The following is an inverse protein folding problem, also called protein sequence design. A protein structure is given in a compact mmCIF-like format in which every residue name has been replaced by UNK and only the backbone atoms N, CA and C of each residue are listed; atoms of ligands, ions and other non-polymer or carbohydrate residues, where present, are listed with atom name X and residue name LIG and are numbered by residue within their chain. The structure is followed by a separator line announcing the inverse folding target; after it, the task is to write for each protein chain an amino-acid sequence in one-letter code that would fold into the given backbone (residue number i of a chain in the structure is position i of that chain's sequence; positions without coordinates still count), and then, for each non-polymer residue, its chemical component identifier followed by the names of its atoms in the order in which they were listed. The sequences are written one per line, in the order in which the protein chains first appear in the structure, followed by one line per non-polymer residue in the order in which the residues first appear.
data_IF_964662609475
#
_entry.id   IF_964662609475
#
_cell.length_a   1.000
_cell.length_b   1.000
_cell.length_c   1.000
_cell.angle_alpha   90.00
_cell.angle_beta   90.00
_cell.angle_gamma   90.00
#
_symmetry.space_group_name_H-M   'P 1'
#
loop_
_entity.id
_entity.type
_entity.pdbx_description
1 polymer ?
#
# COMPACT_ATOMS: atom_id res chain seq x y z
N UNK A 1 -13.45 -16.08 -6.35
CA UNK A 1 -12.64 -15.95 -5.13
C UNK A 1 -12.49 -15.55 -4.03
N UNK A 2 -12.02 -15.70 -2.86
CA UNK A 2 -12.36 -14.59 -1.62
C UNK A 2 -11.07 -15.26 -0.45
N UNK A 3 -10.30 -14.47 0.02
CA UNK A 3 -9.73 -14.53 1.09
C UNK A 3 -10.23 -13.79 2.51
N UNK A 4 -9.83 -14.59 4.03
CA UNK A 4 -10.19 -13.80 5.35
C UNK A 4 -8.81 -13.04 5.41
N UNK A 5 -8.88 -12.03 5.54
CA UNK A 5 -7.59 -11.19 6.39
C UNK A 5 -6.52 -11.80 7.53
N UNK A 6 -7.17 -12.76 8.30
CA UNK A 6 -6.01 -13.70 8.97
C UNK A 6 -5.59 -14.52 8.03
N UNK A 7 -5.92 -14.73 7.02
CA UNK A 7 -5.32 -16.16 6.08
C UNK A 7 -4.42 -15.43 5.00
N UNK A 8 -4.46 -14.25 4.70
CA UNK A 8 -3.69 -13.51 3.71
C UNK A 8 -1.83 -13.20 4.58
N UNK A 9 -1.09 -14.01 3.29
CA UNK A 9 0.33 -14.32 4.89
C UNK A 9 0.68 -12.93 5.05
N UNK A 10 1.64 -13.12 6.10
CA UNK A 10 2.38 -11.71 6.59
C UNK A 10 3.62 -11.51 5.43
N UNK A 11 4.09 -11.03 4.47
CA UNK A 11 4.81 -10.38 4.07
C UNK A 11 6.49 -9.49 5.15
N UNK A 12 5.57 -9.09 5.84
CA UNK A 12 6.21 -8.12 6.17
C UNK A 12 5.72 -7.68 8.02
N UNK A 13 6.61 -8.01 8.94
CA UNK A 13 6.52 -7.29 10.44
C UNK A 13 7.41 -6.68 10.73
N UNK A 14 7.06 -5.18 11.19
CA UNK A 14 8.41 -4.51 11.59
C UNK A 14 7.62 -3.58 12.70
N UNK A 15 7.95 -2.88 13.79
CA UNK A 15 7.32 -1.81 14.27
C UNK A 15 6.51 -0.45 13.41
N UNK A 16 5.66 -0.39 13.92
CA UNK A 16 4.40 0.50 13.40
C UNK A 16 3.85 0.01 11.48
N UNK A 17 4.52 -1.40 11.02
CA UNK A 17 4.11 -1.96 9.95
C UNK A 17 3.53 -3.30 9.71
N UNK A 18 2.64 -3.95 9.57
CA UNK A 18 2.42 -4.94 9.18
C UNK A 18 1.74 -4.64 7.82
N UNK A 19 2.71 -5.75 6.77
CA UNK A 19 2.07 -6.18 5.53
C UNK A 19 2.06 -7.80 4.98
N UNK A 20 0.33 -7.74 4.68
CA UNK A 20 -0.57 -8.92 3.97
C UNK A 20 -0.19 -9.27 2.46
N UNK A 21 0.01 -9.94 2.11
CA UNK A 21 0.32 -10.40 0.37
C UNK A 21 -0.49 -11.55 0.03
N UNK A 22 -0.87 -11.54 -0.77
CA UNK A 22 -1.59 -13.02 -1.69
C UNK A 22 -1.24 -12.79 -3.31
N UNK A 23 -0.32 -13.18 -4.19
CA UNK A 23 -0.32 -13.20 -5.41
C UNK A 23 -1.25 -14.25 -5.69
N UNK A 24 -1.53 -14.04 -7.43
CA UNK A 24 -2.44 -14.78 -8.03
C UNK A 24 -4.37 -14.58 -7.40
N UNK A 25 -4.14 -13.62 -6.78
CA UNK A 25 -5.51 -13.16 -6.39
C UNK A 25 -6.60 -12.30 -7.42
N UNK A 26 -6.96 -13.05 -8.43
CA UNK A 26 -7.51 -12.85 -9.47
C UNK A 26 -6.52 -12.80 -10.73
N UNK A 27 -6.97 -12.16 -12.01
CA UNK A 27 -5.68 -12.32 -13.09
C UNK A 27 -6.91 -10.71 -13.75
N UNK A 28 -6.09 -9.87 -14.63
CA UNK A 28 -6.54 -8.99 -15.56
C UNK A 28 -6.02 -9.63 -16.89
N UNK A 29 -7.35 -9.02 -17.60
CA UNK A 29 -7.01 -9.48 -19.23
C UNK A 29 -5.68 -9.93 -19.50
N UNK A 30 -5.04 -9.92 -20.13
CA UNK A 30 -3.75 -10.06 -20.96
C UNK A 30 -2.14 -10.57 -20.45
N UNK A 31 -3.15 -11.55 -19.37
CA UNK A 31 -2.37 -12.68 -18.34
C UNK A 31 -1.61 -12.03 -16.86
N UNK A 32 -1.71 -11.07 -16.74
CA UNK A 32 -1.18 -10.33 -15.80
C UNK A 32 -1.86 -10.83 -14.64
N UNK A 33 -1.54 -11.25 -13.39
CA UNK A 33 -1.87 -11.67 -12.45
C UNK A 33 -1.97 -10.41 -10.96
N UNK A 34 -2.88 -10.42 -10.10
CA UNK A 34 -3.53 -9.36 -9.08
C UNK A 34 -2.78 -9.80 -8.01
N UNK A 35 -2.08 -9.23 -6.69
CA UNK A 35 -2.14 -9.63 -5.61
C UNK A 35 -2.91 -8.71 -4.93
N UNK A 36 -3.75 -9.54 -3.90
CA UNK A 36 -4.65 -8.42 -2.81
C UNK A 36 -3.08 -8.34 -1.35
N UNK A 37 -3.74 -7.35 -1.23
CA UNK A 37 -3.08 -6.51 0.21
C UNK A 37 -3.63 -5.87 1.40
N UNK A 38 -3.55 -6.24 2.21
CA UNK A 38 -3.52 -5.08 3.18
C UNK A 38 -2.51 -4.79 4.18
N UNK A 39 -2.49 -3.87 4.25
CA UNK A 39 -1.47 -2.94 5.65
C UNK A 39 -2.07 -2.59 6.36
N UNK A 40 -1.57 -2.67 7.74
CA UNK A 40 -1.61 -2.82 9.07
C UNK A 40 -0.58 -1.47 9.19
N UNK A 41 -1.16 0.03 9.29
CA UNK A 41 0.30 1.12 9.35
C UNK A 41 -0.05 1.99 11.09
N UNK A 42 0.67 2.16 11.63
CA UNK A 42 0.88 3.34 12.71
C UNK A 42 0.97 4.40 12.30
N UNK A 43 0.41 5.46 13.09
CA UNK A 43 0.62 6.57 12.82
C UNK A 43 2.26 7.02 12.91
N UNK A 44 2.72 8.20 12.30
CA UNK A 44 4.20 8.54 12.32
C UNK A 44 5.73 7.38 11.59
N UNK A 45 4.28 6.07 11.00
CA UNK A 45 5.59 5.34 9.82
C UNK A 45 5.17 6.12 8.91
N UNK A 46 6.93 6.09 8.48
CA UNK A 46 7.93 6.35 6.86
C UNK A 46 8.14 5.21 6.35
N UNK A 47 7.40 4.98 4.94
CA UNK A 47 7.81 3.57 4.19
C UNK A 47 9.29 4.37 3.17
N UNK A 48 9.67 5.33 3.22
CA UNK A 48 10.85 5.76 2.58
C UNK A 48 12.38 4.86 2.58
N UNK A 49 12.19 4.58 4.43
CA UNK A 49 13.31 3.64 4.30
C UNK A 49 13.52 2.78 3.69
N UNK A 50 12.50 1.84 3.67
CA UNK A 50 11.93 0.47 3.03
C UNK A 50 12.43 0.30 1.24
N UNK A 51 12.10 1.91 0.67
CA UNK A 51 12.27 2.21 -0.88
C UNK A 51 13.82 2.38 -0.93
N UNK A 52 14.86 2.64 -0.21
CA UNK A 52 16.02 2.77 -0.43
C UNK A 52 16.93 1.57 -1.30
N UNK A 53 17.39 2.49 -2.20
CA UNK A 53 18.36 1.44 -3.10
C UNK A 53 17.28 0.99 -4.63
N UNK A 54 15.58 1.33 -4.72
CA UNK A 54 15.00 0.86 -5.18
C UNK A 54 15.12 2.10 -6.06
N UNK A 55 14.46 1.96 -7.58
CA UNK A 55 14.88 3.54 -8.67
C UNK A 55 14.04 4.41 -8.36
N UNK A 56 14.73 5.56 -7.96
CA UNK A 56 13.88 7.04 -7.19
C UNK A 56 13.78 7.32 -5.94
N UNK A 57 14.29 5.77 -4.93
CA UNK A 57 13.92 5.45 -3.61
C UNK A 57 12.32 5.50 -3.90
N UNK A 58 12.06 4.76 -4.56
CA UNK A 58 10.18 4.78 -4.76
C UNK A 58 9.48 3.15 -4.87
N UNK A 59 8.53 3.27 -4.64
CA UNK A 59 7.49 1.57 -4.59
C UNK A 59 7.25 2.45 -6.37
N UNK A 60 7.56 1.04 -7.47
CA UNK A 60 7.29 0.89 -8.76
C UNK A 60 6.09 0.11 -9.02
N UNK A 61 5.26 -0.26 -7.91
CA UNK A 61 4.20 -1.02 -8.20
C UNK A 61 2.76 -0.21 -8.62
N UNK A 62 2.12 -0.17 -8.90
CA UNK A 62 0.75 0.35 -9.30
C UNK A 62 -0.27 -0.12 -8.19
N UNK A 63 -0.76 0.40 -7.57
CA UNK A 63 -1.80 0.23 -6.36
C UNK A 63 -3.55 0.95 -6.25
N UNK A 64 -4.40 0.31 -6.53
CA UNK A 64 -5.85 0.69 -6.85
C UNK A 64 -5.89 0.02 -5.16
N UNK A 65 -6.85 1.05 -4.76
CA UNK A 65 -7.72 0.14 -3.53
C UNK A 65 -8.32 0.92 -2.65
N UNK A 66 -8.90 0.74 -1.40
CA UNK A 66 -9.26 1.87 -0.44
C UNK A 66 -9.02 1.78 0.62
N UNK A 67 -9.11 3.22 1.47
CA UNK A 67 -8.75 3.44 2.65
C UNK A 67 -9.62 3.00 3.69
N UNK A 68 -9.56 1.79 5.01
CA UNK A 68 -10.20 1.41 5.81
C UNK A 68 -10.61 2.44 6.95
N UNK A 69 -9.68 2.67 7.60
CA UNK A 69 -9.28 3.70 8.77
C UNK A 69 -8.21 4.68 8.35
N UNK A 70 -7.77 5.75 9.14
CA UNK A 70 -6.79 6.12 9.63
C UNK A 70 -6.79 7.28 7.82
N UNK A 71 -5.73 8.27 8.48
CA UNK A 71 -5.02 8.96 7.42
C UNK A 71 -3.72 9.25 6.47
N UNK A 72 -3.78 9.29 5.40
CA UNK A 72 -2.10 8.49 4.81
C UNK A 72 -1.92 9.72 3.71
N UNK A 73 -0.58 10.23 3.70
CA UNK A 73 0.17 11.72 2.74
C UNK A 73 0.71 10.26 1.95
N UNK A 74 0.53 10.57 0.43
CA UNK A 74 1.16 10.02 -0.66
C UNK A 74 2.05 11.16 -1.07
N UNK A 75 3.22 10.54 -1.39
CA UNK A 75 3.57 11.37 -2.43
C UNK A 75 4.49 10.69 -3.61
N UNK A 76 4.72 11.67 -4.87
CA UNK A 76 4.62 11.22 -6.40
C UNK A 76 6.31 11.81 -6.46
N UNK A 77 6.65 10.82 -7.70
CA UNK A 77 7.76 11.82 -8.07
C UNK A 77 7.68 12.97 -8.59
N UNK A 78 6.65 12.98 -9.54
CA UNK A 78 6.25 13.54 -10.80
C UNK A 78 4.70 14.55 -10.34
N UNK A 79 4.55 14.54 -9.10
CA UNK A 79 3.38 15.43 -8.54
C UNK A 79 3.15 15.77 -7.38
N UNK A 80 1.93 16.82 -7.26
CA UNK A 80 1.96 17.10 -6.15
C UNK A 80 1.55 15.85 -4.72
N UNK A 81 1.84 16.04 -3.47
CA UNK A 81 1.48 15.07 -2.53
C UNK A 81 -0.15 14.78 -2.36
N UNK A 82 -0.22 13.96 -1.74
CA UNK A 82 -2.07 13.93 -1.88
C UNK A 82 -2.33 13.07 -0.54
N UNK A 83 -3.34 13.61 0.04
CA UNK A 83 -4.06 12.78 1.15
C UNK A 83 -4.86 12.44 1.18
N UNK A 84 -4.89 11.13 1.33
CA UNK A 84 -6.40 10.02 1.47
C UNK A 84 -6.58 9.67 2.68
N UNK A 85 -7.88 9.34 2.93
CA UNK A 85 -8.65 9.17 4.28
C UNK A 85 -9.50 8.23 3.98
N UNK A 86 -10.08 7.62 5.23
CA UNK A 86 -11.01 6.63 5.55
C UNK A 86 -12.15 6.92 4.85
N UNK A 87 -12.47 5.89 3.73
CA UNK A 87 -13.77 5.77 2.88
C UNK A 87 -13.08 6.33 1.14
N UNK A 88 -11.66 6.86 1.31
CA UNK A 88 -11.30 6.96 -0.06
C UNK A 88 -10.96 6.04 -0.75
N UNK A 89 -11.13 6.08 -1.84
CA UNK A 89 -10.57 4.76 -3.24
C UNK A 89 -9.53 5.71 -3.49
N UNK A 90 -8.17 5.31 -3.83
CA UNK A 90 -7.05 5.34 -4.23
C UNK A 90 -6.72 4.98 -5.69
N UNK A 91 -5.87 5.55 -6.78
CA UNK A 91 -4.64 4.86 -7.49
C UNK A 91 -3.52 5.63 -7.05
N UNK A 92 -2.70 4.53 -6.83
CA UNK A 92 -1.00 5.03 -6.53
C UNK A 92 -0.75 4.62 -7.94
N UNK A 93 0.05 5.59 -9.02
CA UNK A 93 1.30 4.78 -10.00
C UNK A 93 2.25 4.92 -9.53
N UNK A 94 3.23 4.00 -10.09
CA UNK A 94 4.35 4.10 -9.84
C UNK A 94 5.38 5.00 -9.39
N UNK A 95 5.85 4.89 -8.78
CA UNK A 95 6.91 6.17 -7.96
C UNK A 95 6.29 6.47 -7.09
N UNK A 96 5.54 6.49 -6.06
CA UNK A 96 5.22 6.45 -4.99
C UNK A 96 5.89 6.26 -3.67
N UNK A 97 5.23 7.15 -2.68
CA UNK A 97 6.02 6.81 -1.38
C UNK A 97 4.97 7.10 -0.21
N UNK A 98 5.04 6.53 1.16
CA UNK A 98 3.48 6.96 1.96
C UNK A 98 4.07 7.53 3.00
N UNK A 99 3.37 7.94 4.18
CA UNK A 99 3.64 8.08 5.41
C UNK A 99 2.38 8.28 6.20
N UNK A 100 2.61 7.83 7.42
CA UNK A 100 1.36 7.40 7.50
C UNK A 100 0.79 8.79 8.90
N UNK A 101 -0.20 9.29 8.34
CA UNK A 101 -0.28 10.79 9.58
C UNK A 101 -1.15 10.03 10.51
N UNK A 102 -2.32 9.27 10.33
CA UNK A 102 -3.13 8.18 11.57
C UNK A 102 -3.08 7.11 11.27
N UNK A 103 -3.37 6.01 12.58
CA UNK A 103 -3.23 4.43 12.48
C UNK A 103 -4.08 4.02 11.36
N UNK A 104 -3.64 3.48 10.29
CA UNK A 104 -4.15 3.64 9.36
C UNK A 104 -4.64 1.70 8.67
N UNK A 105 -5.63 1.27 8.32
CA UNK A 105 -5.53 0.18 7.31
C UNK A 105 -6.01 0.33 5.84
N UNK A 106 -5.36 -0.19 5.13
CA UNK A 106 -5.50 -0.19 3.44
C UNK A 106 -5.51 -1.23 3.11
N UNK A 107 -6.26 -1.55 1.92
CA UNK A 107 -6.80 -2.39 1.32
C UNK A 107 -6.25 -2.42 -0.41
#
# INVERSE_FOLDING_TARGET
MRIARQDIPVILAVPGATARQVGGFGALGGGDDMAAEWFSLGAGTDIAPLLEGLERDTCHAEHWGYVISGELVVTYADAPEEVVSAGDLFFWPPHHSIRVAEDAEVI
#
